data_IF_733111213778
#
_entry.id   IF_733111213778
#
_cell.length_a   1.000
_cell.length_b   1.000
_cell.length_c   1.000
_cell.angle_alpha   90.00
_cell.angle_beta   90.00
_cell.angle_gamma   90.00
#
_symmetry.space_group_name_H-M   'P 1'
#
loop_
_entity.id
_entity.type
_entity.pdbx_description
1 polymer ?
#
# COMPACT_ATOMS: atom_id res chain seq x y z
N UNK A 1 -10.81 17.06 -20.46
CA UNK A 1 -11.04 15.63 -20.83
C UNK A 1 -11.88 14.83 -19.22
N UNK A 2 -12.98 14.51 -19.62
CA UNK A 2 -13.72 14.12 -18.11
C UNK A 2 -13.94 12.44 -18.41
N UNK A 3 -13.22 11.32 -17.43
CA UNK A 3 -13.77 10.25 -17.34
C UNK A 3 -15.24 9.59 -16.77
N UNK A 4 -15.49 9.20 -17.19
CA UNK A 4 -16.77 8.21 -16.34
C UNK A 4 -16.01 6.91 -15.23
N UNK A 5 -16.09 7.51 -13.74
CA UNK A 5 -15.21 5.88 -13.00
C UNK A 5 -16.56 5.21 -12.68
N UNK A 6 -17.57 5.26 -12.73
CA UNK A 6 -18.41 4.10 -12.65
C UNK A 6 -18.50 4.21 -10.78
N UNK A 7 -18.57 3.46 -9.95
CA UNK A 7 -18.85 3.55 -8.90
C UNK A 7 -17.44 3.69 -8.00
N UNK A 8 -16.28 4.00 -8.57
CA UNK A 8 -15.54 4.68 -8.14
C UNK A 8 -15.13 5.78 -7.43
N UNK A 9 -14.69 6.33 -6.51
CA UNK A 9 -14.17 7.75 -5.65
C UNK A 9 -12.96 7.66 -5.21
N UNK A 10 -11.94 8.53 -6.19
CA UNK A 10 -10.64 8.92 -6.44
C UNK A 10 -10.18 9.20 -4.50
N UNK A 11 -9.27 9.08 -4.03
CA UNK A 11 -8.56 9.79 -3.11
C UNK A 11 -7.02 9.68 -3.35
N UNK A 12 -6.55 10.49 -2.35
CA UNK A 12 -4.50 10.59 -2.07
C UNK A 12 -3.91 10.44 -3.39
N UNK A 13 -3.69 9.74 -4.01
CA UNK A 13 -2.29 9.88 -4.88
C UNK A 13 -2.79 9.05 -6.15
N UNK A 14 -1.91 8.85 -7.04
CA UNK A 14 -1.96 8.50 -8.46
C UNK A 14 -0.66 8.47 -9.32
N UNK A 15 0.14 7.53 -9.86
CA UNK A 15 0.90 7.66 -10.72
C UNK A 15 0.67 7.29 -12.33
N UNK A 16 1.35 7.34 -13.13
CA UNK A 16 1.99 6.62 -14.39
C UNK A 16 2.54 5.68 -14.47
N UNK A 17 1.82 4.21 -15.30
CA UNK A 17 2.69 3.51 -15.55
C UNK A 17 3.47 3.48 -16.99
N UNK A 18 4.11 2.49 -17.49
CA UNK A 18 5.09 3.14 -18.49
C UNK A 18 4.61 2.80 -19.97
N UNK A 19 3.58 2.68 -20.02
CA UNK A 19 2.37 2.40 -21.75
C UNK A 19 1.86 4.11 -21.28
N UNK A 20 1.98 4.81 -19.87
CA UNK A 20 0.90 6.26 -20.08
C UNK A 20 -0.38 6.05 -19.43
N UNK A 21 -0.54 4.77 -19.01
CA UNK A 21 -2.26 4.66 -18.53
C UNK A 21 -2.06 5.11 -17.02
N UNK A 22 -2.83 5.86 -16.33
CA UNK A 22 -3.04 6.33 -14.87
C UNK A 22 -3.15 5.14 -14.30
N UNK A 23 -2.37 5.02 -12.95
CA UNK A 23 -3.22 4.00 -12.03
C UNK A 23 -3.10 4.94 -10.73
N UNK A 24 -4.84 4.79 -9.93
CA UNK A 24 -5.25 5.54 -9.03
C UNK A 24 -5.77 5.33 -8.16
N UNK A 25 -5.57 5.53 -7.09
CA UNK A 25 -6.22 4.92 -5.61
C UNK A 25 -7.23 5.35 -5.24
N UNK A 26 -8.56 4.30 -5.06
CA UNK A 26 -9.93 4.43 -5.16
C UNK A 26 -10.29 3.57 -3.86
N UNK A 27 -11.80 3.93 -3.43
CA UNK A 27 -12.70 3.52 -2.99
C UNK A 27 -13.44 3.16 -3.92
N UNK A 28 -13.66 1.65 -4.17
CA UNK A 28 -15.28 0.78 -4.42
C UNK A 28 -16.62 1.67 -3.69
N UNK A 29 -17.21 2.44 -4.09
CA UNK A 29 -18.66 2.46 -3.26
C UNK A 29 -19.64 1.94 -2.76
N UNK A 30 -19.44 0.93 -3.93
CA UNK A 30 -20.48 -0.48 -3.72
C UNK A 30 -19.68 -1.61 -2.90
N UNK A 31 -18.82 -1.39 -1.90
CA UNK A 31 -18.49 -1.90 -0.72
C UNK A 31 -18.60 -1.11 0.57
N UNK A 32 -18.40 -2.04 1.60
CA UNK A 32 -17.88 -1.39 3.36
C UNK A 32 -17.05 -0.58 3.42
N UNK A 33 -15.74 -1.16 2.62
CA UNK A 33 -14.48 -0.78 2.88
C UNK A 33 -14.44 0.33 1.88
N UNK A 34 -13.39 1.46 2.38
CA UNK A 34 -12.66 2.12 1.68
C UNK A 34 -11.51 2.13 1.41
N UNK A 35 -10.76 3.15 0.68
CA UNK A 35 -9.29 3.21 0.64
C UNK A 35 -8.43 2.03 0.23
N UNK A 36 -9.02 1.17 -0.49
CA UNK A 36 -8.55 -0.66 -0.57
C UNK A 36 -8.03 -1.01 -2.38
N UNK A 37 -8.38 0.36 -2.99
CA UNK A 37 -8.58 -0.56 -4.08
C UNK A 37 -7.15 0.39 -5.26
N UNK A 38 -7.22 0.25 -6.24
CA UNK A 38 -6.33 0.85 -7.28
C UNK A 38 -6.89 0.38 -8.67
N UNK A 39 -7.02 1.43 -9.08
CA UNK A 39 -8.05 1.89 -10.69
C UNK A 39 -6.72 1.58 -11.63
N UNK A 40 -7.15 1.40 -12.89
CA UNK A 40 -6.08 1.57 -13.90
C UNK A 40 -7.03 2.62 -14.90
N UNK A 41 -6.80 3.47 -15.16
CA UNK A 41 -7.31 4.75 -16.81
C UNK A 41 -6.75 4.58 -17.42
N UNK A 42 -7.09 4.31 -18.82
CA UNK A 42 -6.51 4.37 -20.37
C UNK A 42 -7.09 5.64 -20.53
N UNK A 43 -5.83 6.89 -20.12
CA UNK A 43 -6.27 8.16 -21.08
C UNK A 43 -6.68 8.44 -22.79
N UNK A 44 -6.17 7.80 -23.45
CA UNK A 44 -6.62 8.03 -24.68
C UNK A 44 -8.01 6.93 -25.18
N UNK A 45 -8.52 6.26 -24.28
CA UNK A 45 -10.00 5.40 -24.69
C UNK A 45 -10.65 5.67 -23.56
N UNK A 46 -10.51 6.35 -22.50
CA UNK A 46 -11.41 6.45 -20.99
C UNK A 46 -11.79 5.18 -20.59
N UNK A 47 -11.09 4.22 -20.78
CA UNK A 47 -10.83 2.78 -20.30
C UNK A 47 -10.95 2.48 -18.63
N UNK A 48 -11.80 2.33 -18.06
CA UNK A 48 -11.60 2.43 -16.35
C UNK A 48 -11.59 1.15 -16.02
N UNK A 49 -10.56 0.24 -15.09
CA UNK A 49 -10.76 -1.46 -14.82
C UNK A 49 -10.26 -0.96 -13.22
N UNK A 50 -10.78 -1.79 -11.96
CA UNK A 50 -9.98 -2.41 -10.71
C UNK A 50 -9.32 -3.18 -11.50
N UNK A 51 -7.42 -2.78 -11.39
CA UNK A 51 -6.51 -4.00 -11.40
C UNK A 51 -6.11 -4.42 -10.21
N UNK A 52 -6.27 -3.89 -8.23
CA UNK A 52 -6.05 -4.53 -7.40
C UNK A 52 -7.47 -3.53 -6.53
N UNK A 53 -7.96 -4.83 -5.75
CA UNK A 53 -8.80 -4.93 -4.55
C UNK A 53 -7.73 -5.31 -3.81
N UNK A 54 -7.00 -4.69 -2.68
CA UNK A 54 -6.31 -5.72 -1.09
C UNK A 54 -7.35 -6.34 -0.39
N UNK A 55 -8.69 -6.21 -0.60
CA UNK A 55 -9.17 -7.77 0.12
C UNK A 55 -8.86 -8.90 -0.57
N UNK A 56 -8.89 -8.94 -1.90
CA UNK A 56 -7.88 -10.19 -2.60
C UNK A 56 -6.89 -10.83 -2.10
N UNK A 57 -5.99 -10.18 -1.70
CA UNK A 57 -4.42 -10.30 -1.02
C UNK A 57 -4.24 -10.53 0.03
N UNK A 58 -5.46 -9.73 0.81
CA UNK A 58 -4.69 -9.45 2.29
C UNK A 58 -6.15 -9.55 2.73
N UNK A 59 -7.58 -10.62 2.75
CA UNK A 59 -8.32 -11.05 2.85
C UNK A 59 -8.72 -11.57 4.61
N UNK A 60 -7.74 -12.17 4.49
CA UNK A 60 -7.83 -13.24 6.11
C UNK A 60 -7.42 -12.02 7.09
N UNK A 61 -6.04 -11.53 6.78
CA UNK A 61 -6.46 -9.93 7.66
C UNK A 61 -7.16 -9.65 8.05
N UNK A 62 -7.87 -8.78 6.75
CA UNK A 62 -9.52 -8.20 7.11
C UNK A 62 -10.26 -9.06 8.21
N UNK A 63 -10.52 -10.17 7.60
CA UNK A 63 -11.26 -11.13 8.41
C UNK A 63 -11.11 -11.22 9.91
N UNK A 64 -9.50 -11.24 10.41
CA UNK A 64 -9.28 -11.19 11.39
C UNK A 64 -9.45 -10.15 12.65
N UNK A 65 -9.53 -8.85 12.01
CA UNK A 65 -9.87 -7.98 12.82
C UNK A 65 -11.35 -7.85 13.49
N UNK A 66 -11.85 -8.80 12.74
CA UNK A 66 -13.67 -8.71 13.65
C UNK A 66 -14.36 -7.65 13.54
N UNK A 67 -14.00 -6.73 12.71
CA UNK A 67 -15.03 -5.24 12.51
C UNK A 67 -15.95 -5.45 12.37
N UNK A 68 -16.78 -5.01 12.98
CA UNK A 68 -18.13 -4.60 12.99
C UNK A 68 -18.11 -3.43 11.52
N UNK A 69 -19.12 -3.37 10.98
CA UNK A 69 -19.65 -3.58 9.33
C UNK A 69 -19.54 -2.17 9.12
N UNK A 70 -19.38 -0.87 9.97
CA UNK A 70 -19.86 0.62 9.03
C UNK A 70 -18.94 1.40 8.37
N UNK A 71 -17.23 1.05 8.94
CA UNK A 71 -16.31 1.93 8.16
C UNK A 71 -15.35 1.11 8.47
N UNK A 72 -15.07 1.01 7.49
CA UNK A 72 -13.78 -0.19 7.13
C UNK A 72 -12.71 0.50 6.40
N UNK A 73 -12.03 1.41 7.07
CA UNK A 73 -10.70 2.23 7.09
C UNK A 73 -9.52 0.95 7.17
N UNK A 74 -9.52 -0.23 7.08
CA UNK A 74 -8.67 -1.03 7.23
C UNK A 74 -7.52 -0.95 6.69
N UNK A 75 -6.69 -0.76 5.80
CA UNK A 75 -5.58 -0.70 5.13
C UNK A 75 -5.31 1.10 4.50
N UNK A 76 -5.93 1.65 4.57
CA UNK A 76 -5.86 3.17 4.17
C UNK A 76 -4.87 3.65 3.50
N UNK A 77 -4.69 2.81 1.97
CA UNK A 77 -3.69 3.32 1.12
C UNK A 77 -3.47 4.90 0.86
N UNK A 78 -2.37 5.47 0.88
CA UNK A 78 -2.49 6.76 1.13
C UNK A 78 -1.38 7.29 -0.31
N UNK A 79 -0.34 6.26 -0.59
CA UNK A 79 0.77 6.57 -1.40
C UNK A 79 1.13 5.75 -2.47
N UNK A 80 0.50 5.17 -3.69
CA UNK A 80 1.04 4.78 -4.91
C UNK A 80 2.54 4.92 -5.57
N UNK A 81 3.66 4.18 -5.69
CA UNK A 81 4.42 4.19 -6.83
C UNK A 81 4.51 3.63 -7.77
N UNK A 82 5.08 3.63 -9.16
CA UNK A 82 5.59 2.98 -10.15
C UNK A 82 6.64 2.52 -9.63
N UNK A 83 7.14 1.21 -10.12
CA UNK A 83 8.83 0.43 -9.72
C UNK A 83 9.14 0.67 -11.22
N UNK A 84 8.21 0.12 -12.42
CA UNK A 84 8.16 -0.97 -13.49
C UNK A 84 8.14 -1.66 -13.31
N UNK A 85 8.26 -2.86 -14.49
CA UNK A 85 7.69 -4.19 -14.05
C UNK A 85 6.73 -5.04 -14.24
N UNK A 86 5.77 -3.98 -14.40
CA UNK A 86 4.45 -4.54 -13.62
C UNK A 86 4.32 -4.65 -11.76
N UNK A 87 4.93 -3.49 -11.56
CA UNK A 87 5.20 -3.28 -9.71
C UNK A 87 4.68 -2.13 -9.55
N UNK A 88 4.32 -1.90 -8.48
CA UNK A 88 4.20 -0.86 -7.66
C UNK A 88 4.41 -1.09 -6.20
N UNK A 89 4.28 0.42 -5.56
CA UNK A 89 4.62 0.04 -4.12
C UNK A 89 3.36 0.99 -3.77
N UNK A 90 2.43 0.45 -2.24
CA UNK A 90 1.63 0.91 -1.91
C UNK A 90 2.20 1.32 -0.06
N UNK A 91 1.81 2.35 -0.12
CA UNK A 91 1.50 2.29 1.43
C UNK A 91 0.88 2.33 2.20
N UNK A 92 0.56 1.92 3.11
CA UNK A 92 -1.00 1.45 4.20
C UNK A 92 -0.60 1.76 5.19
N UNK A 93 -1.68 2.85 6.03
CA UNK A 93 -1.60 3.79 6.87
C UNK A 93 -1.73 2.70 8.28
N UNK A 94 -2.83 2.38 7.77
CA UNK A 94 -3.32 1.30 8.98
C UNK A 94 -2.51 0.14 9.59
N UNK A 95 -2.07 -0.29 8.30
CA UNK A 95 -1.19 -1.08 8.87
C UNK A 95 0.68 -1.17 9.35
N UNK A 96 0.73 0.42 8.97
CA UNK A 96 1.95 0.87 9.11
C UNK A 96 3.14 0.03 8.21
N UNK A 97 2.20 -0.21 7.23
CA UNK A 97 3.05 -1.00 5.98
C UNK A 97 3.53 -0.56 4.72
N UNK A 98 4.78 -0.71 3.88
CA UNK A 98 4.65 -0.24 2.77
C UNK A 98 4.48 -1.90 1.97
N UNK A 99 3.88 -1.84 0.94
CA UNK A 99 3.44 -3.36 0.02
C UNK A 99 4.28 -3.06 -0.99
N UNK A 100 4.77 -4.13 -1.46
CA UNK A 100 5.29 -3.85 -3.44
C UNK A 100 4.35 -5.09 -3.71
N UNK A 101 3.84 -4.60 -4.32
CA UNK A 101 2.50 -5.54 -5.57
C UNK A 101 3.33 -6.03 -7.28
N UNK A 102 3.41 -7.17 -7.14
CA UNK A 102 4.08 -7.37 -8.71
C UNK A 102 3.17 -8.20 -9.68
N UNK A 103 3.11 -8.37 -10.55
CA UNK A 103 1.90 -9.00 -11.46
C UNK A 103 0.63 -8.50 -11.33
N UNK A 104 0.74 -6.85 -11.83
CA UNK A 104 -0.31 -6.10 -11.29
C UNK A 104 -0.84 -6.39 -12.13
N UNK A 105 -0.86 -6.34 -13.83
CA UNK A 105 -1.70 -6.68 -15.08
C UNK A 105 -2.43 -8.03 -14.81
N UNK A 106 -1.94 -8.99 -14.17
CA UNK A 106 -2.28 -10.19 -14.67
C UNK A 106 -2.61 -11.20 -14.03
N UNK A 107 -1.85 -10.99 -12.44
CA UNK A 107 -2.65 -12.16 -11.44
C UNK A 107 -1.94 -10.93 -10.17
N UNK A 108 -2.02 -10.00 -9.50
CA UNK A 108 -1.11 -9.48 -8.42
C UNK A 108 -1.30 -10.36 -7.25
N UNK A 109 0.22 -10.13 -6.66
CA UNK A 109 0.31 -10.68 -5.32
C UNK A 109 1.22 -9.56 -4.82
N UNK A 110 1.38 -9.80 -3.09
CA UNK A 110 2.46 -9.33 -2.58
C UNK A 110 4.13 -10.22 -2.66
N UNK A 111 4.41 -9.15 -3.20
CA UNK A 111 6.43 -9.48 -3.44
C UNK A 111 6.95 -9.52 -2.29
N UNK A 112 6.56 -8.56 -1.34
CA UNK A 112 6.94 -8.62 0.33
C UNK A 112 6.38 -7.05 0.65
N UNK A 113 6.92 -6.69 2.22
CA UNK A 113 6.34 -5.99 3.28
C UNK A 113 7.38 -5.71 3.84
N UNK A 114 7.31 -4.27 4.12
CA UNK A 114 8.24 -3.13 5.19
C UNK A 114 7.03 -3.13 5.96
N UNK A 115 7.23 -3.54 7.18
CA UNK A 115 6.34 -3.40 8.53
C UNK A 115 6.92 -3.48 9.64
N UNK A 116 6.57 -3.86 10.90
CA UNK A 116 6.52 -4.14 12.12
C UNK A 116 6.28 -5.68 12.46
N UNK A 117 7.32 -6.32 12.38
CA UNK A 117 7.06 -8.28 12.98
C UNK A 117 5.75 -8.36 13.38
N UNK A 118 5.69 -7.53 14.51
CA UNK A 118 4.89 -7.87 15.99
C UNK A 118 3.47 -7.25 15.39
N UNK A 119 3.52 -6.50 14.33
CA UNK A 119 1.83 -6.25 14.33
C UNK A 119 1.54 -7.16 13.01
N UNK A 120 2.46 -7.84 12.38
CA UNK A 120 1.69 -9.22 11.52
C UNK A 120 1.59 -10.50 11.99
N UNK A 121 2.24 -10.47 13.21
CA UNK A 121 2.68 -11.92 14.05
C UNK A 121 1.11 -12.47 14.28
N UNK A 122 1.42 -13.80 13.57
CA UNK A 122 0.05 -14.90 13.71
C UNK A 122 -0.93 -14.46 12.66
N UNK A 123 -0.45 -13.56 11.74
CA UNK A 123 -1.18 -13.64 10.37
C UNK A 123 -1.65 -13.95 9.29
N UNK A 124 -0.35 -14.95 9.12
CA UNK A 124 0.43 -15.82 7.73
C UNK A 124 0.79 -14.70 6.60
N UNK A 125 0.94 -13.65 7.46
CA UNK A 125 2.10 -12.68 6.28
C UNK A 125 3.30 -12.12 7.22
N UNK A 126 3.80 -13.21 8.13
CA UNK A 126 5.20 -12.58 8.75
C UNK A 126 6.27 -13.33 7.65
N UNK A 127 5.79 -13.98 6.67
CA UNK A 127 6.94 -14.55 5.76
C UNK A 127 7.39 -13.49 4.48
N UNK A 128 6.81 -12.43 4.21
CA UNK A 128 6.42 -11.40 3.33
C UNK A 128 7.42 -10.24 3.69
N UNK A 129 7.78 -10.04 5.02
CA UNK A 129 8.38 -9.34 5.63
C UNK A 129 10.03 -9.26 5.53
N UNK A 130 10.01 -8.05 4.79
CA UNK A 130 11.62 -7.80 4.84
C UNK A 130 12.43 -7.67 6.49
N UNK A 131 13.26 -8.28 6.55
CA UNK A 131 14.30 -8.85 7.88
C UNK A 131 15.09 -7.18 7.61
N UNK A 132 15.50 -6.26 9.39
CA UNK A 132 16.16 -5.39 9.05
C UNK A 132 17.28 -5.49 9.42
N UNK A 133 18.12 -4.94 8.47
CA UNK A 133 19.46 -5.01 8.80
C UNK A 133 20.14 -3.99 10.00
N UNK A 134 20.57 -4.72 10.92
CA UNK A 134 20.63 -3.86 11.95
C UNK A 134 21.69 -3.87 12.79
N UNK A 135 22.40 -4.45 11.24
CA UNK A 135 24.61 -3.76 11.61
C UNK A 135 24.76 -2.83 11.92
N UNK A 136 24.35 -1.73 11.91
CA UNK A 136 24.87 -0.62 12.08
C UNK A 136 24.35 0.53 13.13
N UNK A 137 22.96 -0.16 13.55
CA UNK A 137 22.59 0.05 15.02
C UNK A 137 21.09 -0.35 14.91
N UNK A 138 20.16 0.26 16.45
CA UNK A 138 18.62 -0.12 15.82
C UNK A 138 17.76 0.82 15.15
N UNK A 139 16.85 0.36 14.60
CA UNK A 139 16.05 1.36 14.41
C UNK A 139 14.58 0.62 14.33
N UNK A 140 13.51 1.63 14.77
CA UNK A 140 11.72 1.44 14.58
C UNK A 140 11.53 1.90 13.12
N UNK A 141 10.75 0.78 12.70
CA UNK A 141 9.57 0.93 11.38
C UNK A 141 8.79 2.09 11.82
N UNK A 142 8.41 2.47 10.36
CA UNK A 142 7.35 3.55 9.97
C UNK A 142 6.29 3.67 10.91
N UNK A 143 5.55 4.58 11.21
CA UNK A 143 3.99 3.93 12.01
C UNK A 143 3.38 5.63 10.97
N UNK A 144 2.16 4.65 10.26
CA UNK A 144 1.34 5.38 9.87
C UNK A 144 1.55 6.57 8.31
N UNK A 145 2.65 6.19 7.79
CA UNK A 145 3.36 6.60 7.13
C UNK A 145 2.56 7.29 5.44
N UNK A 146 2.99 8.29 5.45
CA UNK A 146 2.42 8.87 4.29
C UNK A 146 3.52 9.21 3.33
N UNK A 147 3.37 9.84 1.60
CA UNK A 147 3.70 10.36 1.03
C UNK A 147 5.29 9.49 0.51
N UNK A 148 5.13 8.16 0.43
CA UNK A 148 6.18 7.40 0.21
C UNK A 148 6.83 7.33 -1.17
N UNK A 149 8.02 7.80 -1.24
CA UNK A 149 8.93 8.09 -2.50
C UNK A 149 9.31 7.12 -3.15
N UNK A 150 9.15 6.25 -3.98
CA UNK A 150 10.21 5.44 -4.80
C UNK A 150 11.58 6.16 -5.44
N UNK A 151 12.70 6.28 -4.91
CA UNK A 151 14.05 6.78 -5.66
C UNK A 151 14.97 5.50 -6.37
N UNK A 152 15.33 5.29 -7.76
CA UNK A 152 16.86 4.98 -7.62
C UNK A 152 17.74 5.64 -8.00
N UNK A 153 18.84 5.05 -7.91
CA UNK A 153 20.00 6.05 -7.90
C UNK A 153 21.54 4.71 -8.36
N UNK A 154 21.93 5.42 -9.22
CA UNK A 154 23.00 4.25 -10.65
C UNK A 154 23.84 3.96 -9.66
N UNK A 155 24.36 4.54 -8.31
CA UNK A 155 25.31 4.05 -7.76
C UNK A 155 24.92 2.78 -7.06
N UNK A 156 23.71 2.20 -6.47
CA UNK A 156 22.85 2.01 -5.78
C UNK A 156 23.25 0.32 -6.74
N UNK A 157 23.54 -1.24 -5.62
CA UNK A 157 23.61 -2.77 -6.82
C UNK A 157 22.06 -2.79 -7.30
N UNK A 158 21.79 -3.63 -7.76
CA UNK A 158 20.56 -4.32 -8.52
C UNK A 158 19.65 -4.24 -7.48
N UNK A 159 18.78 -3.96 -7.72
CA UNK A 159 17.52 -4.70 -6.27
C UNK A 159 17.39 -3.64 -4.84
N UNK A 160 18.60 -2.50 -5.10
CA UNK A 160 18.60 -1.11 -4.32
C UNK A 160 18.01 -0.38 -4.74
N UNK A 161 16.76 0.56 -3.76
CA UNK A 161 16.52 1.68 -3.93
C UNK A 161 16.30 2.41 -2.62
N UNK A 162 16.03 3.60 -2.56
CA UNK A 162 15.76 4.58 -1.51
C UNK A 162 14.26 4.54 -1.94
N UNK A 163 13.67 4.74 0.09
CA UNK A 163 12.57 5.33 0.04
C UNK A 163 12.36 6.27 0.66
N UNK A 164 11.89 7.35 0.11
CA UNK A 164 11.62 8.70 1.49
C UNK A 164 10.10 8.34 1.25
N UNK A 165 9.64 8.98 2.95
CA UNK A 165 8.70 9.57 3.26
C UNK A 165 8.66 10.04 4.74
N UNK A 166 6.65 10.23 4.81
CA UNK A 166 6.78 11.20 5.84
C UNK A 166 6.16 9.85 6.79
N UNK A 167 6.72 10.01 8.03
CA UNK A 167 6.24 9.05 9.27
C UNK A 167 5.66 10.06 10.23
N UNK A 168 4.10 9.43 10.40
CA UNK A 168 3.37 10.12 11.28
C UNK A 168 3.64 9.60 12.57
N UNK A 169 4.96 8.69 12.70
CA UNK A 169 4.86 8.55 14.22
C UNK A 169 3.51 7.65 15.11
N UNK A 170 3.20 6.94 14.43
CA UNK A 170 1.87 6.00 15.02
C UNK A 170 2.33 4.85 15.63
N UNK A 171 2.18 4.29 16.94
CA UNK A 171 2.49 3.42 17.17
C UNK A 171 1.93 2.33 16.87
N UNK A 172 2.63 1.18 16.68
CA UNK A 172 2.35 0.05 15.98
C UNK A 172 1.46 -1.18 16.43
N UNK A 173 0.23 -1.03 16.44
CA UNK A 173 -0.63 -2.35 17.10
C UNK A 173 -1.59 -2.53 16.25
N UNK A 174 -2.47 -3.89 16.20
CA UNK A 174 -3.55 -4.61 15.65
C UNK A 174 -4.80 -4.46 16.02
N UNK A 175 -4.57 -3.63 17.58
CA UNK A 175 -5.36 -2.28 18.14
C UNK A 175 -5.97 -1.74 18.12
N UNK A 176 -5.06 -0.45 17.13
CA UNK A 176 -5.23 1.13 17.02
C UNK A 176 -3.82 1.51 17.56
N UNK A 177 -2.96 1.90 17.26
CA UNK A 177 -2.18 2.66 17.76
C UNK A 177 -2.03 3.81 18.75
N UNK A 178 -1.76 3.59 20.09
CA UNK A 178 -1.62 4.54 20.79
C UNK A 178 -0.66 6.27 20.39
N UNK A 179 -0.87 6.78 19.82
CA UNK A 179 -0.06 7.91 19.77
C UNK A 179 1.09 8.25 20.96
N UNK A 180 2.30 7.98 20.93
CA UNK A 180 2.80 8.20 22.11
C UNK A 180 4.21 9.24 21.55
N UNK A 181 3.94 10.43 21.99
CA UNK A 181 4.51 11.77 21.57
C UNK A 181 5.77 12.07 22.13
N UNK A 182 6.55 11.01 22.91
CA UNK A 182 6.91 11.11 23.97
C UNK A 182 8.19 10.09 23.27
N UNK A 183 8.23 9.13 22.30
CA UNK A 183 9.48 8.80 21.60
C UNK A 183 10.16 9.19 20.55
#
# INVERSE_FOLDING_TARGET
>A
QVYDLGNYQLHHDYVFDDDGNLLILATDTGKQTVEDCVLKLNPSTGEVSCILDLEDLLGDYKESLGMDQEDLDWVHINTIQWMGEDSILLSSRETSTILKIQNLNTAPEIAYMIGEESFWEGTGYEELLLEKDESAGTFSNTGGQHSVTYVQDDSLNAGEYYLYLFNNNFGVSKSKPAYDWEQ
#
